data_IF_058706807329
#
_entry.id   IF_058706807329
#
_cell.length_a   1.000
_cell.length_b   1.000
_cell.length_c   1.000
_cell.angle_alpha   90.00
_cell.angle_beta   90.00
_cell.angle_gamma   90.00
#
_symmetry.space_group_name_H-M   'P 1'
#
loop_
_entity.id
_entity.type
_entity.pdbx_description
1 polymer ?
#
# COMPACT_ATOMS: atom_id res chain seq x y z
N UNK A 1 39.68 -9.69 27.15
CA UNK A 1 38.34 -8.50 27.83
C UNK A 1 38.40 -7.32 27.21
N UNK A 2 38.80 -6.51 26.73
CA UNK A 2 38.53 -5.03 25.68
C UNK A 2 37.61 -5.63 24.44
N UNK A 3 38.16 -6.74 23.61
CA UNK A 3 36.81 -6.97 22.80
C UNK A 3 35.50 -7.58 23.31
N UNK A 4 35.17 -8.17 24.42
CA UNK A 4 34.26 -8.56 24.94
C UNK A 4 33.21 -7.59 25.11
N UNK A 5 34.07 -6.56 26.13
CA UNK A 5 33.60 -5.04 26.84
C UNK A 5 32.71 -4.30 25.50
N UNK A 6 33.71 -4.22 24.37
CA UNK A 6 33.52 -3.72 23.11
C UNK A 6 32.11 -4.11 22.58
N UNK A 7 32.20 -5.89 22.42
CA UNK A 7 30.90 -6.75 22.28
C UNK A 7 29.51 -5.87 23.07
N UNK A 8 29.43 -5.96 24.06
CA UNK A 8 28.55 -5.91 24.95
C UNK A 8 28.11 -4.23 25.57
N UNK A 9 28.90 -3.17 24.85
CA UNK A 9 28.76 -2.10 25.13
C UNK A 9 27.98 -1.55 23.76
N UNK A 10 28.45 -2.06 22.60
CA UNK A 10 27.70 -1.65 21.10
C UNK A 10 26.44 -2.70 20.96
N UNK A 11 26.46 -3.93 21.71
CA UNK A 11 25.19 -4.82 21.93
C UNK A 11 24.28 -3.89 22.38
N UNK A 12 23.99 -3.47 23.72
CA UNK A 12 23.23 -2.36 24.34
C UNK A 12 22.99 -1.34 23.71
N UNK A 13 24.03 -0.69 23.41
CA UNK A 13 24.04 0.90 22.57
C UNK A 13 23.06 0.49 21.32
N UNK A 14 23.10 -0.45 20.18
CA UNK A 14 21.99 -1.12 19.40
C UNK A 14 20.56 -0.68 19.98
N UNK A 15 20.08 -1.70 21.23
CA UNK A 15 19.04 -1.76 21.94
C UNK A 15 18.17 -0.10 22.14
N UNK A 16 19.57 -0.12 23.12
CA UNK A 16 19.05 1.85 23.28
C UNK A 16 18.88 2.63 21.93
N UNK A 17 19.35 2.44 21.03
CA UNK A 17 19.30 3.57 19.67
C UNK A 17 17.67 2.93 18.68
N UNK A 18 17.30 1.49 19.15
CA UNK A 18 15.71 0.95 18.56
C UNK A 18 15.24 1.46 19.75
N UNK A 19 14.98 1.74 20.90
CA UNK A 19 14.31 1.89 21.78
C UNK A 19 14.51 4.06 21.56
N UNK A 20 15.06 4.22 21.56
CA UNK A 20 15.53 6.12 20.98
C UNK A 20 14.21 5.99 19.33
N UNK A 21 14.74 5.29 18.57
CA UNK A 21 13.79 5.62 17.63
C UNK A 21 12.73 5.23 17.68
N UNK A 22 11.74 4.34 18.75
CA UNK A 22 10.81 3.39 18.67
C UNK A 22 9.51 4.79 20.10
N UNK A 23 10.49 4.99 20.70
CA UNK A 23 9.87 6.46 21.35
C UNK A 23 9.10 7.45 20.14
N UNK A 24 10.48 7.86 19.68
CA UNK A 24 10.33 8.66 18.42
C UNK A 24 9.38 8.91 17.54
N UNK A 25 8.78 7.25 17.30
CA UNK A 25 7.23 7.15 16.65
C UNK A 25 6.37 7.47 17.48
N UNK A 26 6.70 7.14 18.59
CA UNK A 26 5.03 6.89 19.85
C UNK A 26 5.15 8.54 20.12
N UNK A 27 5.38 9.54 19.85
CA UNK A 27 5.26 10.43 20.19
C UNK A 27 5.44 11.63 18.44
N UNK A 28 5.97 11.03 17.79
CA UNK A 28 6.16 11.71 16.48
C UNK A 28 4.80 11.01 15.59
N UNK A 29 5.04 9.95 14.52
CA UNK A 29 3.93 9.71 13.12
C UNK A 29 2.60 9.40 14.21
N UNK A 30 3.18 8.45 14.75
CA UNK A 30 2.09 7.59 15.71
C UNK A 30 0.22 8.23 15.95
N UNK A 31 0.66 9.62 17.09
CA UNK A 31 -0.57 9.92 17.00
C UNK A 31 -1.16 11.16 15.92
N UNK A 32 -0.45 11.44 14.56
CA UNK A 32 -0.98 11.55 13.68
C UNK A 32 -1.68 10.67 12.66
N UNK A 33 -1.12 9.40 12.77
CA UNK A 33 -1.97 8.41 12.00
C UNK A 33 -3.29 7.73 12.93
N UNK A 34 -3.47 8.00 14.17
CA UNK A 34 -4.59 7.44 15.19
C UNK A 34 -5.42 8.79 14.55
N UNK A 35 -5.42 9.91 14.71
CA UNK A 35 -6.81 11.01 14.00
C UNK A 35 -6.88 10.76 12.62
N UNK A 36 -6.07 10.94 11.46
CA UNK A 36 -6.22 9.94 10.55
C UNK A 36 -6.74 8.78 9.65
N UNK A 37 -6.63 7.76 10.69
CA UNK A 37 -7.49 6.86 10.47
C UNK A 37 -8.99 7.22 11.35
N UNK A 38 -9.47 7.75 12.11
CA UNK A 38 -10.17 8.45 12.85
C UNK A 38 -11.19 8.99 11.46
N UNK A 39 -10.84 10.44 11.21
CA UNK A 39 -10.99 11.06 10.22
C UNK A 39 -11.65 9.72 9.21
N UNK A 40 -10.87 9.52 8.52
CA UNK A 40 -11.02 8.53 7.82
C UNK A 40 -12.18 7.57 7.61
N UNK A 41 -11.98 6.69 8.62
CA UNK A 41 -12.90 6.00 9.32
C UNK A 41 -14.79 6.72 9.40
N UNK A 42 -14.55 7.78 9.96
CA UNK A 42 -15.75 8.62 9.98
C UNK A 42 -16.18 9.01 8.26
N UNK A 43 -15.42 9.44 7.56
CA UNK A 43 -15.56 10.11 6.40
C UNK A 43 -16.48 8.64 5.84
N UNK A 44 -15.78 7.23 5.42
CA UNK A 44 -16.68 6.27 4.96
C UNK A 44 -18.12 5.83 5.91
N UNK A 45 -17.96 6.51 7.08
CA UNK A 45 -19.22 5.83 7.77
C UNK A 45 -20.19 6.93 7.32
N UNK A 46 -19.99 8.50 6.86
CA UNK A 46 -20.66 9.25 6.83
C UNK A 46 -21.20 9.27 4.89
N UNK A 47 -20.03 8.93 3.79
CA UNK A 47 -20.76 8.31 2.98
C UNK A 47 -21.82 6.91 3.24
N UNK A 48 -21.59 6.41 3.64
CA UNK A 48 -22.32 5.04 3.83
C UNK A 48 -21.73 3.61 2.53
N UNK A 49 -21.46 2.53 2.76
CA UNK A 49 -20.86 1.53 2.69
C UNK A 49 -21.96 1.15 0.93
N UNK A 50 -23.11 1.31 1.03
CA UNK A 50 -23.56 0.80 -0.38
C UNK A 50 -23.22 2.22 -0.86
N UNK A 51 -22.92 3.01 -0.93
CA UNK A 51 -22.75 4.03 -1.78
C UNK A 51 -20.83 3.93 -2.26
N UNK A 52 -20.07 3.42 -1.10
CA UNK A 52 -18.35 2.96 -1.12
C UNK A 52 -19.15 1.67 -2.58
N UNK A 53 -20.22 0.29 -2.16
CA UNK A 53 -19.95 -0.29 -3.27
C UNK A 53 -20.50 -0.23 -4.41
N UNK A 54 -21.35 1.00 -4.62
CA UNK A 54 -22.00 1.59 -6.31
C UNK A 54 -20.57 1.88 -6.82
N UNK A 55 -19.81 2.70 -6.06
CA UNK A 55 -18.63 3.39 -6.86
C UNK A 55 -17.71 2.45 -7.49
N UNK A 56 -17.06 1.49 -6.13
CA UNK A 56 -16.52 0.46 -6.56
C UNK A 56 -16.72 -0.64 -8.16
N UNK A 57 -18.08 -0.54 -7.71
CA UNK A 57 -18.87 -1.57 -9.09
C UNK A 57 -18.50 -1.17 -10.01
N UNK A 58 -18.90 0.78 -9.88
CA UNK A 58 -18.65 1.04 -11.53
C UNK A 58 -17.53 1.04 -12.11
N UNK A 59 -16.36 1.44 -11.29
CA UNK A 59 -14.76 1.67 -11.66
C UNK A 59 -14.44 0.36 -11.97
N UNK A 60 -14.87 -1.29 -11.50
CA UNK A 60 -14.58 -2.38 -12.14
C UNK A 60 -14.83 -2.56 -13.34
N UNK A 61 -15.94 -1.97 -14.08
CA UNK A 61 -16.61 -1.99 -15.98
C UNK A 61 -15.28 -1.59 -16.62
N UNK A 62 -14.39 -0.88 -16.28
CA UNK A 62 -13.51 -0.09 -17.56
C UNK A 62 -12.35 -0.40 -16.89
N UNK A 63 -11.24 -0.79 -18.25
CA UNK A 63 -9.86 -1.25 -17.38
C UNK A 63 -9.48 -0.47 -16.65
N UNK A 64 -9.18 1.00 -17.84
CA UNK A 64 -8.40 2.29 -16.98
C UNK A 64 -9.28 2.57 -15.34
N UNK A 65 -10.27 2.70 -15.09
CA UNK A 65 -10.60 2.74 -13.80
C UNK A 65 -10.26 1.62 -12.82
N UNK A 66 -10.52 0.37 -12.78
CA UNK A 66 -10.44 -0.68 -12.36
C UNK A 66 -8.90 -1.06 -12.26
N UNK A 67 -7.73 -0.21 -12.88
CA UNK A 67 -6.32 -0.56 -12.52
C UNK A 67 -5.77 1.23 -12.07
N UNK A 68 -6.79 1.75 -11.85
CA UNK A 68 -5.72 3.14 -11.30
C UNK A 68 -7.12 3.40 -9.83
N UNK A 69 -8.12 3.63 -10.27
CA UNK A 69 -8.92 4.53 -9.51
C UNK A 69 -9.55 3.42 -8.46
N UNK A 70 -10.07 1.85 -8.58
CA UNK A 70 -10.71 1.36 -8.28
C UNK A 70 -9.83 0.70 -7.08
N UNK A 71 -8.18 0.41 -7.60
CA UNK A 71 -7.68 0.44 -6.10
C UNK A 71 -7.06 0.95 -5.19
N UNK A 72 -7.28 2.70 -5.44
CA UNK A 72 -6.95 3.42 -4.72
C UNK A 72 -7.79 3.62 -3.71
N UNK A 73 -9.38 3.93 -4.13
CA UNK A 73 -10.55 3.36 -3.24
C UNK A 73 -10.66 2.31 -2.50
N UNK A 74 -10.24 0.87 -3.23
CA UNK A 74 -10.13 0.09 -2.23
C UNK A 74 -9.13 0.04 -1.04
N UNK A 75 -7.81 0.69 -1.33
CA UNK A 75 -7.11 0.35 0.30
C UNK A 75 -7.32 1.32 0.49
N UNK A 76 -7.91 3.26 0.43
CA UNK A 76 -8.37 3.78 1.28
C UNK A 76 -9.39 3.69 2.13
N UNK A 77 -10.46 2.37 1.52
CA UNK A 77 -11.91 2.17 2.25
C UNK A 77 -11.70 1.56 3.40
N UNK A 78 -11.06 0.02 2.48
CA UNK A 78 -10.87 -1.32 3.57
C UNK A 78 -9.24 -1.61 4.14
N UNK A 79 -8.22 -0.93 3.60
CA UNK A 79 -6.87 -0.94 3.89
C UNK A 79 -6.49 -2.38 3.94
N UNK A 80 -4.85 -3.00 3.96
CA UNK A 80 -4.49 -4.06 3.91
C UNK A 80 -5.25 -5.00 4.89
N UNK A 81 -5.85 -6.18 4.70
CA UNK A 81 -5.61 -6.94 3.45
C UNK A 81 -7.16 -6.75 3.22
N UNK A 82 -8.35 -6.08 3.41
CA UNK A 82 -9.54 -6.04 3.55
C UNK A 82 -10.07 -5.50 2.01
N UNK A 83 -8.81 -4.90 1.64
CA UNK A 83 -8.92 -3.78 0.25
C UNK A 83 -9.27 -5.32 -1.24
N UNK A 84 -8.65 -6.51 -0.71
CA UNK A 84 -8.98 -7.38 -1.75
C UNK A 84 -10.24 -7.86 -2.04
N UNK A 85 -10.84 -7.79 -0.82
CA UNK A 85 -12.25 -8.36 -0.99
C UNK A 85 -13.29 -7.59 -2.17
N UNK A 86 -12.94 -6.45 -2.59
CA UNK A 86 -13.35 -5.58 -3.69
C UNK A 86 -12.96 -6.43 -5.10
N UNK A 87 -12.46 -7.77 -5.17
CA UNK A 87 -12.01 -8.26 -6.17
C UNK A 87 -13.36 -9.01 -6.34
N UNK A 88 -14.24 -8.94 -5.38
CA UNK A 88 -15.68 -9.60 -5.83
C UNK A 88 -16.57 -8.46 -6.93
N UNK A 89 -15.93 -7.75 -7.31
CA UNK A 89 -16.92 -7.15 -8.39
C UNK A 89 -16.52 -7.15 -9.84
N UNK A 90 -15.10 -7.48 -9.84
CA UNK A 90 -14.06 -8.02 -11.30
C UNK A 90 -14.61 -9.33 -11.70
N UNK A 91 -14.25 -9.49 -12.75
CA UNK A 91 -14.17 -10.84 -13.88
C UNK A 91 -13.06 -11.49 -13.29
N UNK A 92 -13.41 -12.73 -12.99
CA UNK A 92 -12.60 -14.05 -12.61
C UNK A 92 -11.25 -14.03 -13.82
N UNK A 93 -11.00 -13.56 -14.56
CA UNK A 93 -9.68 -13.43 -15.38
C UNK A 93 -9.34 -12.25 -14.91
N UNK A 94 -9.57 -10.90 -14.64
CA UNK A 94 -9.19 -10.14 -14.09
C UNK A 94 -8.43 -9.85 -12.63
N UNK A 95 -9.17 -10.49 -11.81
CA UNK A 95 -8.76 -10.78 -10.44
C UNK A 95 -7.02 -11.24 -10.14
N UNK A 96 -6.72 -11.72 -11.15
CA UNK A 96 -5.05 -11.36 -11.01
C UNK A 96 -4.74 -9.99 -10.85
N UNK A 97 -5.02 -9.33 -12.15
CA UNK A 97 -4.52 -7.85 -12.20
C UNK A 97 -5.00 -7.06 -11.40
N UNK A 98 -6.23 -7.30 -10.62
CA UNK A 98 -6.53 -6.31 -9.53
C UNK A 98 -5.89 -6.51 -8.26
N UNK A 99 -5.59 -7.94 -8.16
CA UNK A 99 -4.88 -8.17 -7.04
C UNK A 99 -3.19 -7.72 -6.91
N UNK A 100 -3.23 -7.23 -8.16
CA UNK A 100 -1.70 -6.66 -8.88
C UNK A 100 -1.18 -5.36 -8.36
N UNK A 101 -2.11 -4.81 -8.69
CA UNK A 101 -2.67 -3.53 -8.63
C UNK A 101 -2.68 -2.91 -7.35
N UNK A 102 -3.91 -3.67 -6.50
CA UNK A 102 -4.10 -3.38 -5.07
C UNK A 102 -2.86 -3.30 -4.25
N UNK A 103 -2.02 -4.88 -4.38
CA UNK A 103 -0.66 -4.33 -3.69
C UNK A 103 0.24 -3.76 -3.93
N UNK A 104 0.02 -3.37 -5.23
CA UNK A 104 1.16 -2.57 -5.34
C UNK A 104 1.37 -1.40 -5.19
N UNK A 105 -0.22 -0.97 -4.74
CA UNK A 105 -0.51 0.55 -4.51
C UNK A 105 -0.47 1.10 -2.68
N UNK A 106 -0.21 -0.54 -2.50
CA UNK A 106 0.10 -0.67 -0.95
C UNK A 106 1.33 0.27 -0.78
N UNK A 107 2.22 -0.33 -1.08
CA UNK A 107 3.72 0.80 -0.90
C UNK A 107 3.51 2.23 -0.57
N UNK A 108 3.23 2.96 -1.51
CA UNK A 108 3.45 4.00 -2.46
C UNK A 108 2.04 5.47 -1.68
N UNK A 109 1.22 4.63 -1.18
CA UNK A 109 -0.02 5.33 -0.05
C UNK A 109 0.46 5.34 1.09
N UNK A 110 1.50 4.54 1.44
CA UNK A 110 1.85 4.66 2.73
C UNK A 110 2.47 5.86 3.24
N UNK A 111 3.04 6.56 2.49
CA UNK A 111 3.40 7.95 2.66
C UNK A 111 2.58 8.99 2.92
N UNK A 112 1.31 8.47 2.50
CA UNK A 112 0.19 9.76 2.31
C UNK A 112 -0.74 9.53 3.14
N UNK A 113 -0.99 8.42 3.44
CA UNK A 113 -2.25 7.40 4.06
C UNK A 113 -1.69 6.45 4.58
N UNK A 114 -1.22 6.30 5.68
CA UNK A 114 -0.22 5.69 6.46
C UNK A 114 -0.65 4.56 7.23
N UNK A 115 -2.07 4.69 7.50
CA UNK A 115 -3.17 4.23 8.13
C UNK A 115 -3.82 2.40 7.26
N UNK A 116 -3.55 3.39 5.80
CA UNK A 116 -3.82 1.93 4.76
C UNK A 116 -2.98 0.84 4.78
N UNK A 117 -2.16 1.11 5.02
CA UNK A 117 -0.96 -0.47 5.24
C UNK A 117 -0.18 -0.04 6.53
N UNK A 118 -0.43 -0.41 7.70
CA UNK A 118 0.65 0.02 8.45
C UNK A 118 1.64 -1.25 8.85
N UNK A 119 1.78 -2.21 8.29
CA UNK A 119 2.48 -3.32 8.21
C UNK A 119 3.84 -2.70 7.03
N UNK A 120 3.86 -2.00 6.17
CA UNK A 120 4.93 -1.19 5.59
C UNK A 120 5.37 0.33 5.85
N UNK A 121 4.87 0.99 7.42
CA UNK A 121 5.09 2.21 7.67
C UNK A 121 6.83 1.97 8.01
N UNK A 122 6.91 1.08 8.56
CA UNK A 122 8.64 1.10 8.77
C UNK A 122 9.80 0.83 7.83
N UNK A 123 9.08 0.38 6.29
CA UNK A 123 10.04 0.34 5.17
C UNK A 123 9.91 1.79 4.99
N UNK A 124 8.76 2.44 4.47
CA UNK A 124 8.64 4.14 4.25
C UNK A 124 9.50 5.07 5.45
N UNK A 125 9.25 4.58 6.40
CA UNK A 125 10.47 5.47 7.37
C UNK A 125 11.66 5.55 7.49
N UNK A 126 11.90 4.48 6.89
CA UNK A 126 13.60 3.75 6.64
C UNK A 126 14.26 4.74 5.72
N UNK A 127 12.95 4.23 4.30
CA UNK A 127 13.43 5.08 3.08
C UNK A 127 13.33 6.69 3.43
N UNK A 128 12.29 7.40 4.53
CA UNK A 128 11.85 8.98 4.11
C UNK A 128 13.58 9.04 5.32
N UNK A 129 13.99 8.58 6.26
CA UNK A 129 14.55 9.18 7.10
C UNK A 129 16.20 9.26 6.62
N UNK A 130 16.52 8.27 4.92
CA UNK A 130 17.63 8.49 4.27
C UNK A 130 17.29 9.82 3.46
N UNK A 131 16.12 10.11 3.21
CA UNK A 131 15.96 11.26 2.42
C UNK A 131 15.87 12.75 2.93
N UNK A 132 15.30 12.61 4.60
CA UNK A 132 15.46 13.62 5.60
C UNK A 132 17.49 14.00 5.94
N UNK A 133 17.97 13.01 5.59
CA UNK A 133 19.27 12.89 6.15
C UNK A 133 19.75 13.54 4.85
N UNK A 134 19.95 14.01 3.61
CA UNK A 134 20.18 14.38 2.11
C UNK A 134 19.65 15.37 1.92
N UNK A 135 18.87 16.13 3.04
CA UNK A 135 18.42 17.69 3.01
C UNK A 135 17.07 17.67 2.18
N UNK A 136 16.23 16.66 1.48
CA UNK A 136 15.09 16.75 0.89
C UNK A 136 13.22 16.38 1.81
N UNK A 137 12.45 17.20 1.59
CA UNK A 137 11.48 16.63 2.74
C UNK A 137 10.72 15.57 2.35
N UNK A 138 10.46 15.08 3.57
CA UNK A 138 9.48 13.90 3.36
C UNK A 138 7.92 14.08 2.70
N UNK A 139 7.75 15.14 2.73
CA UNK A 139 6.46 15.42 2.37
C UNK A 139 6.29 15.28 0.45
N UNK A 140 7.42 15.88 0.17
CA UNK A 140 7.70 15.69 -1.75
C UNK A 140 7.80 14.02 -1.91
N UNK A 141 8.52 13.40 -0.89
CA UNK A 141 8.58 12.21 -1.12
C UNK A 141 7.45 11.80 -1.06
N UNK A 142 6.64 11.41 -0.60
CA UNK A 142 5.36 10.98 -0.50
C UNK A 142 4.25 11.18 -1.41
N UNK A 143 4.76 12.96 -1.63
CA UNK A 143 3.66 13.15 -3.44
C UNK A 143 3.99 11.68 -4.22
N UNK A 144 5.45 12.29 -4.35
CA UNK A 144 5.78 11.56 -5.65
C UNK A 144 5.58 10.08 -5.47
N UNK A 145 5.98 9.09 -4.51
CA UNK A 145 5.58 8.12 -4.67
C UNK A 145 4.02 7.66 -4.44
N UNK A 146 3.03 8.32 -3.85
CA UNK A 146 1.57 8.47 -4.34
C UNK A 146 1.67 8.34 -6.17
N UNK A 147 1.98 9.56 -6.70
CA UNK A 147 2.01 9.61 -8.01
C UNK A 147 2.39 8.73 -9.18
N UNK A 148 3.84 8.26 -9.18
CA UNK A 148 4.44 6.66 -9.85
C UNK A 148 3.67 6.12 -9.21
N UNK A 149 3.06 5.99 -7.44
CA UNK A 149 2.71 4.59 -7.44
C UNK A 149 0.94 4.27 -8.48
N UNK A 150 0.09 5.44 -8.76
CA UNK A 150 -1.11 5.15 -9.41
C UNK A 150 -0.41 5.39 -11.05
N UNK A 151 0.62 6.00 -11.84
CA UNK A 151 1.31 5.47 -12.15
C UNK A 151 1.81 3.56 -13.01
N UNK A 152 2.21 3.07 -11.65
CA UNK A 152 2.97 1.89 -11.96
C UNK A 152 1.62 0.82 -11.76
N UNK A 153 0.47 1.21 -10.87
CA UNK A 153 -0.30 0.07 -10.95
C UNK A 153 -1.34 0.25 -12.06
N UNK A 154 -1.64 1.18 -12.55
CA UNK A 154 -2.22 1.09 -14.56
C UNK A 154 -1.65 0.44 -14.83
N UNK A 155 -0.09 0.38 -15.26
CA UNK A 155 0.35 -0.30 -15.93
C UNK A 155 0.66 -1.53 -15.91
N UNK A 156 0.99 -1.77 -14.39
CA UNK A 156 1.10 -3.02 -13.92
C UNK A 156 -0.26 -4.05 -14.08
N UNK A 157 -1.23 -3.25 -13.86
CA UNK A 157 -3.11 -4.11 -13.96
C UNK A 157 -3.16 -4.46 -15.28
N UNK A 158 -2.99 -3.42 -16.34
CA UNK A 158 -2.63 -3.64 -18.12
C UNK A 158 -2.19 -4.58 -18.11
N UNK A 159 -0.57 -5.02 -17.90
CA UNK A 159 0.04 -5.81 -18.35
C UNK A 159 -0.38 -7.35 -17.22
N UNK A 160 -0.78 -7.66 -16.38
CA UNK A 160 -1.06 -8.49 -15.80
C UNK A 160 -2.08 -9.01 -16.09
N UNK A 161 -3.24 -8.00 -16.44
CA UNK A 161 -4.46 -8.80 -17.34
C UNK A 161 -4.24 -9.41 -18.57
N UNK A 162 -3.49 -8.74 -19.91
CA UNK A 162 -3.16 -9.36 -20.50
C UNK A 162 -2.32 -10.95 -20.83
N UNK A 163 -1.21 -10.81 -19.80
CA UNK A 163 -0.93 -12.13 -19.50
C UNK A 163 -1.30 -13.47 -18.71
N UNK A 164 -2.30 -13.12 -17.78
CA UNK A 164 -3.61 -13.91 -17.63
C UNK A 164 -4.33 -14.76 -18.39
N UNK A 165 -4.77 -13.20 -19.76
CA UNK A 165 -5.90 -13.82 -20.48
C UNK A 165 -4.88 -14.70 -21.60
N UNK A 166 -3.06 -14.47 -21.73
CA UNK A 166 -2.79 -15.20 -22.59
C UNK A 166 -2.45 -16.61 -22.25
N UNK A 167 -2.18 -16.82 -21.25
CA UNK A 167 -2.07 -18.25 -19.95
C UNK A 167 -3.05 -18.83 -20.13
N UNK A 168 -4.62 -18.16 -19.52
CA UNK A 168 -5.85 -18.70 -19.60
C UNK A 168 -6.09 -19.65 -21.00
N UNK A 169 -5.94 -18.55 -22.63
CA UNK A 169 -6.20 -19.07 -23.58
C UNK A 169 -5.04 -20.43 -24.01
N UNK A 170 -4.14 -20.45 -23.65
CA UNK A 170 -3.00 -21.62 -23.96
C UNK A 170 -3.51 -22.19 -23.37
N UNK A 171 -3.81 -23.00 -21.59
CA UNK A 171 -4.08 -23.91 -21.06
C UNK A 171 -5.82 -24.17 -21.68
N UNK A 172 -6.50 -23.36 -21.66
CA UNK A 172 -7.72 -23.72 -22.64
C UNK A 172 -7.68 -25.04 -23.91
N UNK A 173 -6.37 -24.60 -25.00
CA UNK A 173 -5.99 -25.46 -26.21
C UNK A 173 -5.35 -25.95 -25.17
N UNK A 174 -4.37 -26.61 -24.40
CA UNK A 174 -3.88 -27.50 -24.05
C UNK A 174 -4.79 -28.85 -23.64
N UNK A 175 -5.59 -28.55 -23.04
CA UNK A 175 -6.86 -29.30 -22.44
C UNK A 175 -7.78 -30.37 -23.44
N UNK A 176 -7.90 -29.16 -24.78
CA UNK A 176 -8.41 -29.68 -25.75
C UNK A 176 -8.14 -30.84 -26.81
N UNK A 177 -6.46 -30.81 -26.45
CA UNK A 177 -5.57 -31.62 -27.74
C UNK A 177 -5.19 -32.81 -26.39
#
# INVERSE_FOLDING_TARGET
MKYIEWFGKNFIGLFEAGGEQFIGFMTGIVPLLIVLLTFTYSVIAFIGQDRVDRAIRYCSKYMILRYSIMPILSVMMLTNPMAYTFGKFVNEEEKPAFYDSVVSFLHPVTGLFPYANAGELFVYLGIANGVMKAGYSQSSLAVRYFLVGVVVILFRGIVTERLTKFLIAKESKRVNT
#
